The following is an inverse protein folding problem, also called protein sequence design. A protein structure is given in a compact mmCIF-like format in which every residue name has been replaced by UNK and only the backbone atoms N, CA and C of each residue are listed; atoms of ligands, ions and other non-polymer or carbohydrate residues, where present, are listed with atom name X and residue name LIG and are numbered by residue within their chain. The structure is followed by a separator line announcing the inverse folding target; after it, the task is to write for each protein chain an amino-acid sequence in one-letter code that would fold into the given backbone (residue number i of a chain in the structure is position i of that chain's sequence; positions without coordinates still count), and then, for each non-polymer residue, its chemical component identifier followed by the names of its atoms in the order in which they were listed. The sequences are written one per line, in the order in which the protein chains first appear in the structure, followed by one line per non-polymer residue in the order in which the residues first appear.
data_IF_286997692546
#
_entry.id   IF_286997692546
#
_cell.length_a   1.000
_cell.length_b   1.000
_cell.length_c   1.000
_cell.angle_alpha   90.00
_cell.angle_beta   90.00
_cell.angle_gamma   90.00
#
_symmetry.space_group_name_H-M   'P 1'
#
loop_
_entity.id
_entity.type
_entity.pdbx_description
1 polymer ?
#
# COMPACT_ATOMS: atom_id res chain seq x y z
N UNK A 1 -4.14 40.27 28.16
CA UNK A 1 -5.03 39.67 27.25
C UNK A 1 -4.70 39.83 25.26
N UNK A 2 -3.79 40.36 25.45
CA UNK A 2 -3.29 40.76 23.95
C UNK A 2 -2.92 38.80 23.27
N UNK A 3 -1.75 38.40 23.99
CA UNK A 3 -0.86 37.43 24.02
C UNK A 3 -1.84 36.20 23.55
N UNK A 4 -3.00 36.31 24.66
CA UNK A 4 -3.92 34.94 23.94
C UNK A 4 -4.91 34.73 22.76
N UNK A 5 -5.02 36.03 22.68
CA UNK A 5 -5.63 36.61 21.30
C UNK A 5 -4.88 36.00 20.17
N UNK A 6 -3.53 36.63 20.46
CA UNK A 6 -2.75 36.24 19.19
C UNK A 6 -2.25 34.93 19.26
N UNK A 7 -2.14 33.78 20.18
CA UNK A 7 -1.87 32.70 20.31
C UNK A 7 -3.31 32.25 19.74
N UNK A 8 -4.60 32.49 20.15
CA UNK A 8 -5.79 31.59 19.30
C UNK A 8 -5.90 31.54 17.91
N UNK A 9 -5.32 32.66 17.20
CA UNK A 9 -4.96 33.48 15.90
C UNK A 9 -4.39 32.33 15.06
N UNK A 10 -3.01 32.27 15.79
CA UNK A 10 -2.15 31.63 14.97
C UNK A 10 -2.66 30.02 15.22
N UNK A 11 -3.23 29.41 16.49
CA UNK A 11 -3.42 28.26 16.24
C UNK A 11 -4.92 27.61 15.12
N UNK A 12 -5.76 28.75 15.47
CA UNK A 12 -6.77 28.46 14.23
C UNK A 12 -6.46 28.51 12.70
N UNK A 13 -5.09 29.19 12.40
CA UNK A 13 -4.96 29.34 10.74
C UNK A 13 -4.09 27.83 10.98
N UNK A 14 -3.21 27.80 11.54
CA UNK A 14 -2.55 26.21 12.09
C UNK A 14 -3.96 25.10 11.32
N UNK A 15 -4.84 25.10 12.05
CA UNK A 15 -5.87 24.24 11.76
C UNK A 15 -6.84 24.55 10.22
N UNK A 16 -7.24 25.51 10.29
CA UNK A 16 -7.36 26.00 8.75
C UNK A 16 -6.71 25.76 7.83
N UNK A 17 -5.01 25.65 7.63
CA UNK A 17 -4.23 25.05 6.96
C UNK A 17 -4.42 23.25 7.10
N UNK A 18 -4.19 23.10 7.98
CA UNK A 18 -4.48 21.43 8.05
C UNK A 18 -5.55 20.65 7.83
N UNK A 19 -6.58 21.41 7.89
CA UNK A 19 -7.87 21.44 7.32
C UNK A 19 -8.26 21.32 5.73
N UNK A 20 -6.86 22.32 5.40
CA UNK A 20 -7.34 22.62 4.07
C UNK A 20 -6.86 21.65 3.40
N UNK A 21 -4.80 21.06 3.80
CA UNK A 21 -4.35 20.02 3.25
C UNK A 21 -4.50 18.81 3.40
N UNK A 22 -5.35 18.78 3.91
CA UNK A 22 -5.86 17.07 4.59
C UNK A 22 -6.88 16.77 3.44
N UNK A 23 -7.99 18.07 2.66
CA UNK A 23 -9.02 17.94 1.98
C UNK A 23 -8.40 17.74 0.43
N UNK A 24 -7.57 18.82 0.13
CA UNK A 24 -6.35 18.58 -1.15
C UNK A 24 -5.46 16.91 -1.14
N UNK A 25 -4.74 16.85 0.15
CA UNK A 25 -4.28 15.08 -0.17
C UNK A 25 -4.74 14.13 -0.06
N UNK A 26 -6.19 14.16 0.52
CA UNK A 26 -7.48 13.32 0.13
C UNK A 26 -7.77 13.33 -1.11
N UNK A 27 -8.16 14.41 -2.10
CA UNK A 27 -8.52 14.40 -3.38
C UNK A 27 -7.75 14.08 -4.22
N UNK A 28 -6.07 14.19 -3.73
CA UNK A 28 -4.61 13.54 -4.50
C UNK A 28 -4.56 12.24 -4.58
N UNK A 29 -4.80 11.80 -2.97
CA UNK A 29 -4.47 10.31 -3.09
C UNK A 29 -5.68 9.20 -3.83
N UNK A 30 -6.61 10.43 -3.45
CA UNK A 30 -8.42 9.74 -4.19
C UNK A 30 -7.50 9.59 -6.34
N UNK A 31 -7.55 10.79 -6.89
CA UNK A 31 -6.84 10.95 -7.98
C UNK A 31 -6.24 9.88 -8.65
N UNK A 32 -4.87 10.12 -7.52
CA UNK A 32 -3.78 9.04 -7.26
C UNK A 32 -4.32 7.65 -7.45
N UNK A 33 -5.24 6.94 -6.69
CA UNK A 33 -5.62 5.87 -6.58
C UNK A 33 -6.50 5.25 -7.83
N UNK A 34 -7.36 6.44 -8.34
CA UNK A 34 -8.00 5.81 -9.62
C UNK A 34 -7.31 5.56 -11.06
N UNK A 35 -6.58 6.28 -10.96
CA UNK A 35 -5.61 6.39 -12.22
C UNK A 35 -5.05 4.92 -11.70
N UNK A 36 -4.06 4.71 -10.72
CA UNK A 36 -3.16 3.35 -10.34
C UNK A 36 -3.76 2.19 -10.66
N UNK A 37 -5.67 2.37 -10.28
CA UNK A 37 -6.50 1.17 -10.55
C UNK A 37 -6.79 1.00 -12.03
N UNK A 38 -6.76 1.66 -12.82
CA UNK A 38 -7.03 1.46 -14.40
C UNK A 38 -5.71 0.91 -14.76
N UNK A 39 -4.96 1.28 -14.72
CA UNK A 39 -3.55 0.60 -15.34
C UNK A 39 -2.60 -0.96 -14.62
N UNK A 40 -3.85 -1.33 -13.16
CA UNK A 40 -3.58 -2.36 -12.77
C UNK A 40 -4.02 -3.45 -13.58
N UNK A 41 -4.79 -3.83 -14.71
CA UNK A 41 -4.85 -4.66 -15.64
C UNK A 41 -3.54 -5.03 -16.38
N UNK A 42 -3.44 -3.65 -17.31
CA UNK A 42 -2.01 -3.62 -18.20
C UNK A 42 -1.13 -4.01 -17.03
N UNK A 43 -0.71 -3.22 -15.89
CA UNK A 43 0.72 -4.33 -15.42
C UNK A 43 0.44 -5.87 -15.04
N UNK A 44 -0.36 -6.25 -14.46
CA UNK A 44 -1.02 -7.60 -14.57
C UNK A 44 -0.52 -8.48 -15.94
N UNK A 45 -1.09 -8.08 -17.29
CA UNK A 45 -0.69 -8.65 -18.11
C UNK A 45 0.42 -8.45 -18.48
N UNK A 46 1.18 -7.47 -18.04
CA UNK A 46 2.97 -7.39 -18.13
C UNK A 46 3.52 -8.34 -17.24
N UNK A 47 2.89 -8.91 -16.56
CA UNK A 47 3.67 -9.67 -15.71
C UNK A 47 5.02 -8.87 -14.75
N UNK A 48 4.20 -7.39 -14.39
CA UNK A 48 5.17 -6.46 -13.98
C UNK A 48 5.18 -6.94 -12.10
N UNK A 49 6.28 -6.81 -11.78
CA UNK A 49 6.25 -7.15 -10.28
C UNK A 49 5.83 -6.21 -9.12
N UNK A 50 4.73 -6.12 -8.12
CA UNK A 50 3.94 -5.63 -7.36
C UNK A 50 4.94 -4.04 -6.97
N UNK A 51 6.27 -4.33 -6.56
CA UNK A 51 7.59 -3.36 -6.22
C UNK A 51 7.66 -2.56 -7.13
N UNK A 52 7.33 -2.68 -8.53
CA UNK A 52 8.12 -1.90 -9.46
C UNK A 52 6.49 -1.22 -10.37
N UNK A 53 5.54 -1.23 -9.75
CA UNK A 53 4.18 -0.92 -10.16
C UNK A 53 4.00 0.58 -9.39
N UNK A 54 4.32 0.58 -8.30
CA UNK A 54 5.08 1.40 -7.07
C UNK A 54 6.00 2.55 -7.53
N UNK A 55 6.98 1.97 -7.81
CA UNK A 55 7.85 2.72 -9.00
C UNK A 55 7.74 3.68 -9.71
N UNK A 56 6.75 3.04 -10.73
CA UNK A 56 6.15 4.04 -11.93
C UNK A 56 4.98 5.13 -10.94
N UNK A 57 4.32 4.99 -10.08
CA UNK A 57 3.64 6.00 -9.33
C UNK A 57 4.46 6.71 -8.88
N UNK A 58 5.63 6.70 -8.17
CA UNK A 58 6.55 7.99 -7.63
C UNK A 58 6.82 8.68 -8.51
N UNK A 59 7.18 7.96 -10.35
CA UNK A 59 8.03 8.59 -11.14
C UNK A 59 6.84 9.59 -11.96
N UNK A 60 5.40 8.95 -11.98
CA UNK A 60 4.79 9.82 -12.73
C UNK A 60 3.74 10.16 -11.96
N UNK A 61 3.43 10.79 -10.66
CA UNK A 61 2.57 11.00 -9.64
C UNK A 61 1.38 11.65 -10.56
N UNK A 62 1.99 13.49 -11.30
CA UNK A 62 1.31 14.19 -11.25
C UNK A 62 0.28 13.84 -12.52
N UNK A 63 0.66 12.54 -13.39
CA UNK A 63 -0.17 12.60 -14.72
C UNK A 63 -1.62 11.24 -13.90
N UNK A 64 -1.04 10.50 -12.94
CA UNK A 64 -2.52 10.16 -12.40
C UNK A 64 -3.39 10.59 -11.78
N UNK A 65 -2.47 11.73 -10.87
CA UNK A 65 -3.58 12.63 -10.53
C UNK A 65 -4.11 13.37 -10.97
N UNK A 66 -3.88 13.88 -12.44
CA UNK A 66 -4.25 14.59 -13.76
C UNK A 66 -5.29 13.83 -14.42
N UNK A 67 -5.20 12.23 -14.47
CA UNK A 67 -5.88 11.55 -15.25
C UNK A 67 -7.16 11.21 -14.28
N UNK A 68 -7.09 11.22 -12.53
CA UNK A 68 -8.04 11.37 -11.90
C UNK A 68 -8.73 12.69 -11.83
N UNK A 69 -8.29 13.72 -11.79
CA UNK A 69 -8.72 14.84 -11.93
C UNK A 69 -10.18 15.20 -12.26
N UNK A 70 -10.17 14.69 -13.20
CA UNK A 70 -11.65 15.08 -13.91
C UNK A 70 -13.20 14.08 -13.30
N UNK A 71 -12.58 12.73 -12.76
CA UNK A 71 -13.81 11.65 -12.55
C UNK A 71 -13.65 12.29 -10.71
N UNK A 72 -12.67 13.05 -10.06
CA UNK A 72 -12.98 13.46 -8.59
C UNK A 72 -13.87 14.37 -8.35
N UNK A 73 -13.94 15.80 -9.83
CA UNK A 73 -14.36 16.53 -9.82
C UNK A 73 -15.90 16.32 -10.16
N UNK A 74 -16.39 15.34 -10.86
CA UNK A 74 -17.69 14.58 -11.05
C UNK A 74 -18.38 14.09 -9.98
N UNK A 75 -17.70 13.58 -8.92
CA UNK A 75 -17.97 12.73 -7.53
C UNK A 75 -18.08 14.01 -6.47
N UNK A 76 -17.58 15.16 -6.98
CA UNK A 76 -17.89 16.18 -5.88
C UNK A 76 -19.34 17.25 -5.60
N UNK A 77 -19.69 16.68 -7.11
CA UNK A 77 -21.16 17.03 -7.45
C UNK A 77 -22.23 16.40 -7.29
N UNK A 78 -21.93 14.93 -6.51
CA UNK A 78 -22.73 13.91 -6.78
C UNK A 78 -23.68 13.64 -5.28
N UNK A 79 -24.71 13.33 -5.09
CA UNK A 79 -25.19 12.58 -3.68
C UNK A 79 -24.78 11.33 -3.41
N UNK A 80 -24.41 11.13 -1.93
CA UNK A 80 -24.19 9.62 -1.46
C UNK A 80 -24.37 8.48 -2.40
N UNK A 81 -25.95 8.44 -2.91
CA UNK A 81 -26.31 7.15 -3.64
C UNK A 81 -25.90 7.12 -5.02
N UNK A 82 -25.23 8.24 -5.71
CA UNK A 82 -25.33 8.65 -7.24
C UNK A 82 -23.19 8.70 -7.33
N UNK A 83 -22.73 8.75 -5.63
CA UNK A 83 -21.42 8.47 -5.96
C UNK A 83 -20.74 7.10 -5.87
N UNK A 84 -21.85 6.23 -5.66
CA UNK A 84 -21.90 4.77 -5.57
C UNK A 84 -22.35 4.52 -7.16
N UNK A 85 -23.02 4.41 -7.59
CA UNK A 85 -23.14 4.60 -8.98
C UNK A 85 -21.96 4.76 -9.88
N UNK A 86 -21.29 5.95 -9.71
CA UNK A 86 -20.18 6.60 -10.12
C UNK A 86 -19.34 5.44 -9.93
N UNK A 87 -18.86 5.28 -8.91
CA UNK A 87 -17.91 3.82 -8.50
C UNK A 87 -18.09 3.37 -9.48
N UNK A 88 -19.39 2.38 -9.66
CA UNK A 88 -19.14 1.46 -10.17
C UNK A 88 -19.26 2.05 -11.66
N UNK A 89 -19.90 2.78 -12.04
CA UNK A 89 -19.44 2.90 -13.70
C UNK A 89 -18.04 3.49 -14.00
N UNK A 90 -17.31 3.71 -13.02
CA UNK A 90 -16.35 4.65 -13.48
C UNK A 90 -14.78 3.11 -13.24
N UNK A 91 -14.97 1.92 -12.23
CA UNK A 91 -14.24 1.08 -12.30
C UNK A 91 -14.23 0.48 -13.51
N UNK A 92 -14.94 -0.26 -14.46
CA UNK A 92 -14.82 -0.77 -15.85
C UNK A 92 -14.24 0.59 -16.61
N UNK A 93 -14.81 2.30 -16.48
CA UNK A 93 -13.87 3.08 -17.41
C UNK A 93 -12.67 3.24 -17.18
N UNK A 94 -12.33 3.33 -16.13
CA UNK A 94 -10.63 3.52 -15.61
C UNK A 94 -9.86 2.28 -16.30
N UNK A 95 -10.26 1.13 -16.15
CA UNK A 95 -9.85 -0.16 -16.69
C UNK A 95 -9.68 0.62 -18.05
N UNK A 96 -10.55 0.71 -18.81
CA UNK A 96 -10.34 0.67 -20.18
C UNK A 96 -9.71 1.66 -20.51
N UNK A 97 -9.46 3.32 -19.72
CA UNK A 97 -8.62 4.34 -20.23
C UNK A 97 -7.50 3.52 -20.00
N UNK A 98 -7.26 3.46 -18.63
CA UNK A 98 -6.02 2.87 -18.71
C UNK A 98 -5.09 1.41 -19.70
N UNK A 99 -6.19 0.77 -20.16
CA UNK A 99 -6.03 -0.17 -21.72
C UNK A 99 -5.49 1.15 -22.46
N UNK A 100 -5.94 2.27 -22.91
CA UNK A 100 -5.88 3.08 -24.42
C UNK A 100 -4.80 3.50 -23.87
N UNK A 101 -4.96 4.46 -22.89
CA UNK A 101 -3.60 5.56 -22.63
C UNK A 101 -2.40 4.92 -22.31
N UNK A 102 -1.24 5.51 -22.47
CA UNK A 102 -0.07 5.28 -22.02
C UNK A 102 0.95 6.17 -21.28
N UNK A 103 0.83 6.43 -20.25
CA UNK A 103 1.67 6.82 -19.26
C UNK A 103 3.34 7.23 -20.45
N UNK A 104 3.79 6.26 -20.45
CA UNK A 104 5.00 6.73 -21.12
C UNK A 104 5.21 7.50 -22.33
N UNK A 105 4.12 8.02 -23.29
CA UNK A 105 3.67 8.77 -24.41
C UNK A 105 4.33 9.84 -24.15
N UNK A 106 3.88 10.75 -22.79
CA UNK A 106 4.14 12.51 -22.60
C UNK A 106 5.35 12.44 -22.04
N UNK A 107 5.73 11.23 -21.71
CA UNK A 107 7.24 11.07 -20.89
C UNK A 107 8.26 10.70 -21.83
N UNK A 108 7.74 9.87 -22.76
CA UNK A 108 8.73 8.94 -23.61
C UNK A 108 9.80 10.31 -24.45
N UNK A 109 10.02 11.52 -24.04
CA UNK A 109 11.08 12.50 -24.78
C UNK A 109 12.04 12.60 -23.10
N UNK A 110 11.47 12.69 -22.46
CA UNK A 110 12.46 12.76 -20.80
C UNK A 110 12.65 11.70 -20.44
N UNK A 111 12.55 10.20 -20.82
CA UNK A 111 12.79 9.51 -20.55
C UNK A 111 14.29 9.00 -20.81
N UNK A 112 15.71 8.90 -20.17
CA UNK A 112 16.78 8.84 -20.50
C UNK A 112 16.96 7.07 -21.29
N UNK A 113 17.82 7.49 -22.52
CA UNK A 113 17.89 5.74 -23.22
C UNK A 113 18.67 4.97 -22.21
N UNK A 114 18.28 3.50 -22.30
CA UNK A 114 18.43 2.61 -21.15
C UNK A 114 20.01 2.60 -20.82
N UNK A 115 21.03 3.27 -21.68
CA UNK A 115 22.91 3.10 -21.28
C UNK A 115 23.19 4.32 -19.70
N UNK A 116 21.37 5.46 -19.71
CA UNK A 116 21.86 6.27 -18.51
C UNK A 116 21.12 6.15 -17.55
N UNK A 117 20.58 5.03 -17.68
CA UNK A 117 19.81 4.58 -16.13
C UNK A 117 20.23 4.09 -15.43
N UNK A 118 21.40 3.65 -15.31
CA UNK A 118 22.33 3.47 -14.17
C UNK A 118 22.59 4.77 -13.11
N UNK A 119 22.90 5.72 -13.46
CA UNK A 119 23.23 7.11 -12.62
C UNK A 119 21.88 7.56 -12.27
N UNK A 120 20.66 7.78 -12.85
CA UNK A 120 19.29 8.10 -12.33
C UNK A 120 18.88 7.20 -11.44
N UNK A 121 18.93 6.33 -11.37
CA UNK A 121 18.52 4.93 -10.56
C UNK A 121 18.84 5.83 -9.15
N UNK A 122 20.05 6.23 -8.92
CA UNK A 122 20.49 7.15 -7.70
C UNK A 122 19.62 8.39 -6.95
N UNK A 123 18.71 9.05 -8.11
CA UNK A 123 17.85 9.66 -7.54
C UNK A 123 16.41 9.85 -7.11
N UNK A 124 15.87 8.70 -7.40
CA UNK A 124 14.44 8.39 -6.66
C UNK A 124 14.22 7.89 -5.65
N UNK A 125 13.49 9.34 -5.42
CA UNK A 125 13.23 9.44 -3.89
C UNK A 125 12.43 8.04 -3.52
N UNK A 126 13.21 7.51 -2.44
CA UNK A 126 12.36 6.22 -2.17
C UNK A 126 11.23 6.31 -0.99
N UNK A 127 10.63 6.95 -1.23
CA UNK A 127 9.06 7.12 -0.15
C UNK A 127 8.94 5.90 -0.29
N UNK A 128 8.44 5.14 -0.52
CA UNK A 128 8.09 3.78 -0.47
C UNK A 128 8.59 2.83 -0.20
N UNK A 129 10.04 2.45 -0.27
CA UNK A 129 10.97 1.91 0.89
C UNK A 129 10.76 2.06 2.16
N UNK A 130 10.82 3.90 1.96
CA UNK A 130 11.29 4.01 3.82
C UNK A 130 9.90 3.69 4.15
N UNK A 131 8.14 3.91 3.64
CA UNK A 131 6.97 3.47 4.29
C UNK A 131 7.11 2.06 4.42
N UNK A 132 7.43 1.31 3.21
CA UNK A 132 7.36 -0.51 3.17
C UNK A 132 8.49 -0.91 4.52
N UNK A 133 9.75 -0.43 5.03
CA UNK A 133 10.75 -0.34 6.30
C UNK A 133 9.39 -0.28 7.38
N UNK A 134 9.07 1.01 7.21
CA UNK A 134 7.92 1.70 8.74
C UNK A 134 7.01 0.29 8.65
N UNK A 135 6.18 0.02 7.58
CA UNK A 135 5.12 -1.03 7.83
C UNK A 135 5.53 -2.34 8.19
N UNK A 136 7.04 -2.67 7.67
CA UNK A 136 7.55 -4.01 8.31
C UNK A 136 7.48 -4.07 9.69
N UNK A 137 8.47 -2.91 10.27
CA UNK A 137 8.49 -2.91 11.47
C UNK A 137 7.36 -2.67 12.65
N UNK A 138 6.82 -1.78 12.06
CA UNK A 138 5.43 -2.11 12.46
C UNK A 138 3.98 -3.54 13.31
N UNK A 139 4.54 -4.09 11.50
CA UNK A 139 3.84 -5.85 11.59
C UNK A 139 4.92 -6.58 12.77
N UNK A 140 6.38 -6.71 12.46
CA UNK A 140 7.07 -7.16 13.12
C UNK A 140 6.85 -6.62 15.08
N UNK A 141 6.61 -5.67 14.99
CA UNK A 141 6.64 -4.91 16.78
C UNK A 141 4.90 -5.71 17.14
N UNK A 142 3.90 -5.51 16.25
CA UNK A 142 2.64 -6.36 16.24
C UNK A 142 3.10 -7.86 16.44
N UNK A 143 3.17 -8.11 15.71
CA UNK A 143 3.60 -9.78 15.89
C UNK A 143 4.25 -10.48 17.46
N UNK A 144 5.51 -9.46 17.57
CA UNK A 144 6.27 -9.89 18.84
C UNK A 144 5.49 -9.68 19.77
N UNK A 145 4.32 -9.01 20.40
CA UNK A 145 3.19 -8.85 21.13
C UNK A 145 2.59 -9.88 21.02
N UNK A 146 1.73 -10.00 20.00
CA UNK A 146 1.18 -11.58 20.03
C UNK A 146 2.15 -12.68 20.36
N UNK A 147 3.26 -13.22 19.86
CA UNK A 147 4.07 -13.89 20.19
C UNK A 147 3.96 -14.27 22.26
N UNK A 148 5.03 -13.27 22.22
CA UNK A 148 4.59 -13.07 23.71
C UNK A 148 3.56 -13.07 24.75
N UNK A 149 2.18 -12.51 23.72
CA UNK A 149 1.12 -13.06 24.76
C UNK A 149 0.43 -14.50 24.32
N UNK A 150 1.16 -14.97 23.55
CA UNK A 150 0.72 -16.68 23.25
C UNK A 150 1.80 -16.89 24.37
N UNK A 151 2.58 -16.91 24.49
CA UNK A 151 4.14 -17.52 25.25
C UNK A 151 3.48 -17.48 26.88
N UNK A 152 2.57 -16.40 26.84
CA UNK A 152 2.69 -16.08 28.96
C UNK A 152 1.05 -17.18 28.72
N UNK A 153 0.23 -17.44 27.61
CA UNK A 153 -0.86 -18.19 28.11
C UNK A 153 -0.45 -19.66 28.00
N UNK A 154 0.80 -20.19 26.85
CA UNK A 154 1.15 -21.48 27.55
C UNK A 154 1.96 -21.43 28.86
N UNK A 155 2.39 -20.83 29.34
CA UNK A 155 3.41 -20.68 30.60
C UNK A 155 2.01 -20.85 32.02
N UNK A 156 1.38 -20.05 31.54
CA UNK A 156 0.10 -20.28 32.97
C UNK A 156 -0.60 -21.52 32.39
N UNK A 157 -0.73 -22.08 31.32
CA UNK A 157 -1.45 -23.35 31.23
C UNK A 157 -0.41 -24.73 31.66
N UNK A 158 0.64 -24.50 31.70
CA UNK A 158 1.65 -25.37 32.64
C UNK A 158 2.04 -25.22 33.97
N UNK A 159 1.53 -24.02 34.32
CA UNK A 159 1.75 -23.58 36.26
C UNK A 159 0.57 -24.07 36.50
N UNK A 160 -0.41 -24.49 36.05
CA UNK A 160 -2.13 -25.18 36.99
C UNK A 160 -1.79 -26.72 36.71
N UNK A 161 -0.93 -27.46 36.13
CA UNK A 161 -0.41 -28.95 35.83
C UNK A 161 0.35 -29.51 37.01
N UNK A 162 0.34 -29.05 38.37
CA UNK A 162 1.52 -29.55 38.93
C UNK A 162 1.37 -30.01 40.02
N UNK A 163 0.13 -30.63 39.80
CA UNK A 163 -0.29 -32.17 40.86
C UNK A 163 -1.50 -32.98 40.06
N UNK A 164 -0.96 -34.21 39.27
CA UNK A 164 -1.35 -35.22 39.47
C UNK A 164 -0.13 -36.18 38.78
N UNK A 165 0.69 -36.75 39.61
CA UNK A 165 1.17 -38.40 39.24
C UNK A 165 0.64 -39.36 38.67
N UNK A 166 1.04 -39.51 37.32
CA UNK A 166 0.52 -41.47 37.60
C UNK A 166 0.70 -41.92 35.61
N UNK A 167 1.54 -42.12 35.07
CA UNK A 167 1.39 -43.42 34.21
C UNK A 167 0.98 -43.72 33.31
N UNK A 168 1.06 -43.68 31.81
CA UNK A 168 1.90 -45.46 31.04
C UNK A 168 1.35 -45.05 30.25
N UNK A 169 2.61 -45.46 29.32
CA UNK A 169 2.50 -46.01 28.11
C UNK A 169 2.97 -45.31 26.77
N UNK A 170 4.00 -45.42 26.61
CA UNK A 170 4.37 -46.07 25.18
C UNK A 170 3.40 -46.29 24.00
N UNK A 171 3.92 -44.81 23.13
CA UNK A 171 4.63 -46.09 21.92
C UNK A 171 5.59 -44.80 20.77
N UNK A 172 6.24 -45.35 19.88
CA UNK A 172 7.78 -44.97 18.79
C UNK A 172 7.25 -44.08 17.70
N UNK A 173 8.92 -43.76 17.44
CA UNK A 173 8.98 -43.60 16.15
C UNK A 173 8.62 -42.09 15.43
N UNK A 174 10.21 -41.38 15.27
CA UNK A 174 11.29 -41.27 14.84
C UNK A 174 10.67 -40.82 13.35
N UNK A 175 11.29 -40.21 12.82
CA UNK A 175 12.59 -40.15 11.87
C UNK A 175 11.62 -39.06 9.93
N UNK A 176 12.24 -38.11 9.85
CA UNK A 176 12.64 -37.74 8.68
C UNK A 176 12.06 -38.37 7.37
N UNK A 177 11.61 -37.07 6.95
CA UNK A 177 11.86 -37.62 5.28
C UNK A 177 11.99 -35.79 4.27
N UNK A 178 13.41 -35.88 3.79
CA UNK A 178 13.83 -34.87 2.53
C UNK A 178 12.96 -35.63 1.61
N UNK A 179 12.42 -35.43 0.97
CA UNK A 179 12.83 -35.90 -0.97
C UNK A 179 12.31 -34.71 -1.56
N UNK A 180 13.32 -34.97 -3.01
CA UNK A 180 13.67 -33.80 -3.45
C UNK A 180 13.47 -34.57 -5.00
N UNK A 181 12.85 -34.23 -6.11
CA UNK A 181 13.23 -33.88 -7.56
C UNK A 181 11.73 -33.98 -8.42
N UNK A 182 12.27 -33.04 -8.98
CA UNK A 182 12.38 -33.18 -10.75
C UNK A 182 11.61 -34.26 -11.96
N UNK A 183 10.69 -33.89 -12.75
CA UNK A 183 10.00 -34.72 -13.64
C UNK A 183 8.96 -33.68 -14.42
N UNK A 184 9.27 -32.46 -15.43
CA UNK A 184 10.09 -32.63 -16.86
C UNK A 184 8.39 -33.23 -18.04
N UNK A 185 8.27 -32.36 -19.19
CA UNK A 185 8.04 -32.34 -19.98
C UNK A 185 6.09 -33.09 -20.14
N UNK A 186 5.34 -32.42 -20.74
CA UNK A 186 5.04 -32.95 -22.31
C UNK A 186 4.78 -31.22 -23.00
#
# INVERSE_FOLDING_TARGET
RDIIMGMKHSILMWIRVASFGSRLVGLALLCLMYGWYGFDPKWIASGMDPDERFGILERHWAYFVGFGFPYVLLMENTSFFVGYGVFLASFPFCILLGSVCDYTDPYAQYMPKKSDTLTLKSNTLPVFKTAQNWTLLAIKYIDQKSFDARKKRSTSASGSSSSTSTSTGSSSRAGLSKVNKDKKTS
#
